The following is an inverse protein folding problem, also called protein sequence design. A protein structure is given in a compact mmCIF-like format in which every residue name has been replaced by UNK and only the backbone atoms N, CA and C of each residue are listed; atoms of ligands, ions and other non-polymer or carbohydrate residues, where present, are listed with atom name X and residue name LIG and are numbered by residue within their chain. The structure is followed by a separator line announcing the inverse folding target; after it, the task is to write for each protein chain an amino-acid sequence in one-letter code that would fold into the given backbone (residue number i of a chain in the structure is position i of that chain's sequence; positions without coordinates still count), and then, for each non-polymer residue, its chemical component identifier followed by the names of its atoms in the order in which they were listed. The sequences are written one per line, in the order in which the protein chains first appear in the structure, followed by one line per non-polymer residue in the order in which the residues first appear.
data_IF_891671432989
#
_entry.id   IF_891671432989
#
_cell.length_a   1.000
_cell.length_b   1.000
_cell.length_c   1.000
_cell.angle_alpha   90.00
_cell.angle_beta   90.00
_cell.angle_gamma   90.00
#
_symmetry.space_group_name_H-M   'P 1'
#
loop_
_entity.id
_entity.type
_entity.pdbx_description
1 polymer ?
#
# COMPACT_ATOMS: atom_id res chain seq x y z
N UNK A 1 26.69 2.82 -5.17
CA UNK A 1 26.36 3.58 -4.19
C UNK A 1 27.71 3.32 -3.23
N UNK A 2 27.79 3.91 -2.29
CA UNK A 2 28.86 3.82 -0.75
C UNK A 2 28.43 2.33 0.05
N UNK A 3 27.42 2.01 0.09
CA UNK A 3 26.43 1.10 0.98
C UNK A 3 25.99 0.39 -0.35
N UNK A 4 25.39 -0.59 0.35
CA UNK A 4 24.64 -1.99 -0.42
C UNK A 4 23.14 -0.95 -1.16
N UNK A 5 22.68 0.07 -1.08
CA UNK A 5 21.31 0.98 -1.01
C UNK A 5 20.92 0.33 -2.93
N UNK A 6 21.44 0.29 -3.90
CA UNK A 6 20.63 -0.55 -5.03
C UNK A 6 20.51 -1.87 -4.79
N UNK A 7 21.06 -2.81 -3.77
CA UNK A 7 20.62 -4.52 -3.75
C UNK A 7 19.73 -4.25 -2.91
N UNK A 8 19.72 -3.17 -1.62
CA UNK A 8 18.02 -3.30 -0.94
C UNK A 8 17.33 -2.42 -1.57
N UNK A 9 16.93 -1.40 -2.10
CA UNK A 9 16.15 -1.14 -3.12
C UNK A 9 15.32 -1.84 -3.84
N UNK A 10 16.27 -2.74 -4.58
CA UNK A 10 15.87 -4.15 -5.65
C UNK A 10 15.04 -5.27 -4.45
N UNK A 11 15.71 -5.15 -3.53
CA UNK A 11 14.92 -6.27 -2.65
C UNK A 11 13.51 -5.48 -2.11
N UNK A 12 13.43 -4.55 -1.78
CA UNK A 12 12.60 -3.66 -1.45
C UNK A 12 11.55 -3.71 -2.78
N UNK A 13 11.60 -3.31 -3.83
CA UNK A 13 11.20 -3.67 -5.42
C UNK A 13 10.52 -4.75 -5.13
N UNK A 14 11.23 -5.85 -5.56
CA UNK A 14 10.87 -7.54 -5.21
C UNK A 14 9.50 -7.58 -4.28
N UNK A 15 10.31 -7.59 -3.00
CA UNK A 15 9.02 -7.03 -1.82
C UNK A 15 7.87 -6.79 -2.62
N UNK A 16 7.27 -5.14 -3.00
CA UNK A 16 6.37 -4.41 -3.37
C UNK A 16 5.89 -5.32 -4.58
N UNK A 17 6.63 -6.14 -5.42
CA UNK A 17 6.05 -6.57 -6.47
C UNK A 17 5.09 -8.10 -5.92
N UNK A 18 5.70 -8.82 -4.72
CA UNK A 18 4.81 -9.24 -4.55
C UNK A 18 3.31 -9.21 -3.66
N UNK A 19 3.17 -8.24 -3.35
CA UNK A 19 2.66 -7.42 -2.74
C UNK A 19 0.51 -7.58 -3.49
N UNK A 20 1.06 -7.29 -4.51
CA UNK A 20 0.19 -6.84 -5.71
C UNK A 20 -0.84 -8.24 -6.69
N UNK A 21 -0.07 -9.42 -5.68
CA UNK A 21 -0.48 -10.84 -6.23
C UNK A 21 -1.10 -11.17 -4.80
N UNK A 22 -0.75 -10.49 -3.87
CA UNK A 22 -1.82 -10.98 -2.64
C UNK A 22 -2.79 -9.93 -1.74
N UNK A 23 -2.88 -8.94 -2.27
CA UNK A 23 -4.03 -7.94 -2.30
C UNK A 23 -5.81 -8.22 -2.79
N UNK A 24 -6.15 -8.33 -1.75
CA UNK A 24 -7.80 -8.35 -2.45
C UNK A 24 -7.94 -7.66 -3.85
N UNK A 25 -7.64 -8.08 -4.91
CA UNK A 25 -8.04 -7.46 -6.21
C UNK A 25 -9.11 -8.47 -6.45
N UNK A 26 -10.36 -8.41 -6.01
CA UNK A 26 -11.17 -8.66 -5.52
C UNK A 26 -11.81 -7.88 -6.74
N UNK A 27 -11.74 -8.17 -8.19
CA UNK A 27 -11.87 -8.24 -9.68
C UNK A 27 -11.17 -8.49 -10.60
N UNK A 28 -11.45 -8.89 -11.88
CA UNK A 28 -10.83 -8.84 -12.93
C UNK A 28 -9.96 -7.49 -13.45
N UNK A 29 -10.30 -6.39 -13.03
CA UNK A 29 -10.05 -5.45 -13.17
C UNK A 29 -9.22 -4.34 -12.53
N UNK A 30 -8.06 -5.39 -11.40
CA UNK A 30 -7.16 -4.41 -11.00
C UNK A 30 -7.39 -3.78 -9.56
N UNK A 31 -8.69 -3.23 -9.07
CA UNK A 31 -8.87 -2.88 -8.56
C UNK A 31 -8.64 -2.59 -6.98
N UNK A 32 -7.35 -1.69 -6.04
CA UNK A 32 -6.80 -1.78 -5.26
C UNK A 32 -7.74 -1.01 -3.85
N UNK A 33 -7.10 -1.70 -2.36
CA UNK A 33 -7.53 -0.74 -1.44
C UNK A 33 -6.92 0.74 -0.97
N UNK A 34 -6.13 0.91 -1.39
CA UNK A 34 -5.87 2.22 -1.97
C UNK A 34 -6.49 3.09 -2.80
N UNK A 35 -6.80 2.57 -4.11
CA UNK A 35 -7.82 3.56 -4.49
C UNK A 35 -9.11 3.58 -4.00
N UNK A 36 -9.80 3.06 -3.10
CA UNK A 36 -11.34 3.03 -2.04
C UNK A 36 -10.65 4.53 -1.78
N UNK A 37 -9.31 4.28 -0.47
CA UNK A 37 -8.82 5.01 0.40
C UNK A 37 -8.30 6.42 -0.40
N UNK A 38 -8.19 6.39 -1.20
CA UNK A 38 -7.83 7.66 -1.98
C UNK A 38 -8.87 8.38 -2.16
N UNK A 39 -10.06 7.90 -2.57
CA UNK A 39 -11.52 8.19 -2.53
C UNK A 39 -12.13 9.04 -1.52
N UNK A 40 -11.85 8.28 -0.87
CA UNK A 40 -11.98 8.73 0.31
C UNK A 40 -11.36 10.11 1.07
N UNK A 41 -10.40 10.44 0.25
CA UNK A 41 -9.08 11.77 0.92
C UNK A 41 -8.37 10.82 2.01
N UNK A 42 -8.65 10.14 2.58
CA UNK A 42 -7.91 9.33 3.48
C UNK A 42 -6.43 8.47 3.23
N UNK A 43 -5.92 8.58 1.91
CA UNK A 43 -4.84 7.34 1.78
C UNK A 43 -3.58 8.16 2.53
N UNK A 44 -3.14 9.32 2.23
CA UNK A 44 -2.26 10.13 3.06
C UNK A 44 -2.23 9.61 4.43
N UNK A 45 -3.00 10.14 5.16
CA UNK A 45 -3.09 9.71 6.70
C UNK A 45 -2.71 8.08 7.16
N UNK A 46 -3.95 7.23 5.97
CA UNK A 46 -2.86 6.11 6.07
C UNK A 46 -1.94 5.71 6.05
N UNK A 47 -1.15 5.90 5.16
CA UNK A 47 0.41 5.39 4.28
C UNK A 47 0.76 6.19 5.49
N UNK A 48 1.39 7.10 5.78
CA UNK A 48 1.60 7.48 6.99
C UNK A 48 1.72 6.93 8.17
N UNK A 49 0.53 6.79 8.47
CA UNK A 49 0.36 5.50 9.78
C UNK A 49 0.78 4.41 10.23
N UNK A 50 0.36 3.65 8.79
CA UNK A 50 1.18 2.55 8.46
C UNK A 50 2.78 2.31 8.38
N UNK A 51 3.48 3.52 7.55
CA UNK A 51 5.01 3.64 8.02
C UNK A 51 5.53 3.87 9.03
N UNK A 52 4.81 4.56 10.14
CA UNK A 52 5.11 5.21 11.49
C UNK A 52 4.87 3.06 12.43
N UNK A 53 3.49 2.70 12.06
CA UNK A 53 3.31 1.57 12.78
C UNK A 53 4.48 0.39 12.63
N UNK A 54 4.96 0.28 11.07
CA UNK A 54 6.42 -0.77 10.71
C UNK A 54 7.59 -0.22 11.07
N UNK A 55 7.88 0.93 11.73
CA UNK A 55 9.03 1.54 12.06
C UNK A 55 8.81 1.48 13.50
N UNK A 56 8.05 1.42 14.17
CA UNK A 56 7.60 1.40 15.38
C UNK A 56 7.59 -0.03 16.08
N UNK A 57 7.19 -1.16 14.97
CA UNK A 57 7.24 -2.29 15.64
C UNK A 57 8.47 -3.17 15.46
N UNK A 58 8.99 -2.30 14.14
CA UNK A 58 10.74 -3.05 14.19
C UNK A 58 11.51 -3.19 15.48
N UNK A 59 12.16 -4.43 15.89
CA UNK A 59 12.52 -4.63 17.15
C UNK A 59 11.59 -4.95 18.30
N UNK A 60 10.23 -4.95 18.00
CA UNK A 60 9.58 -5.88 19.12
C UNK A 60 8.56 -6.82 18.70
N UNK A 61 8.26 -6.51 17.66
CA UNK A 61 7.53 -7.97 17.15
C UNK A 61 8.94 -8.79 16.13
N UNK A 62 8.88 -10.13 16.55
CA UNK A 62 9.71 -11.10 15.43
C UNK A 62 10.99 -10.10 15.69
N UNK A 63 11.67 -9.75 16.51
CA UNK A 63 12.97 -9.40 16.89
C UNK A 63 13.01 -8.25 15.72
N UNK A 64 14.52 -7.97 14.94
CA UNK A 64 14.59 -6.93 14.05
C UNK A 64 14.53 -7.44 12.90
N UNK A 65 13.40 -8.08 12.63
CA UNK A 65 12.44 -8.49 11.36
C UNK A 65 12.70 -7.25 9.85
N UNK A 66 13.87 -7.45 9.18
CA UNK A 66 13.73 -6.22 7.89
C UNK A 66 12.57 -6.55 7.02
N UNK A 67 11.25 -7.20 7.23
CA UNK A 67 10.75 -7.24 6.43
C UNK A 67 9.51 -6.10 6.96
N UNK A 68 9.94 -5.79 8.30
CA UNK A 68 8.84 -4.54 8.91
C UNK A 68 9.51 -3.66 8.59
N UNK A 69 10.84 -3.12 7.95
CA UNK A 69 11.62 -1.99 7.44
C UNK A 69 11.07 -2.24 5.40
N UNK A 70 11.11 -2.99 5.31
CA UNK A 70 10.34 -3.08 3.71
C UNK A 70 8.97 -2.69 3.44
N UNK A 71 8.35 -3.24 4.17
CA UNK A 71 6.48 -2.30 4.63
C UNK A 71 6.51 -1.08 4.71
N UNK A 72 7.47 -0.15 5.69
CA UNK A 72 7.84 0.69 6.31
C UNK A 72 8.01 1.23 4.83
N UNK A 73 8.83 1.52 4.26
CA UNK A 73 9.20 1.78 2.84
C UNK A 73 8.12 1.52 1.72
N UNK A 74 7.60 0.67 1.71
CA UNK A 74 6.30 0.51 1.43
C UNK A 74 5.37 1.54 0.92
N UNK A 75 4.75 1.85 2.30
CA UNK A 75 4.00 2.67 2.72
C UNK A 75 4.81 3.90 2.38
N UNK A 76 6.35 4.27 2.67
CA UNK A 76 6.35 6.01 1.85
C UNK A 76 6.34 6.11 0.50
N UNK A 77 6.49 4.96 -0.21
CA UNK A 77 6.16 4.56 -1.85
C UNK A 77 5.22 5.46 -1.94
N UNK A 78 4.03 4.35 -1.38
CA UNK A 78 2.40 4.97 -1.20
C UNK A 78 2.24 6.36 -1.44
N UNK A 79 3.02 7.01 -0.28
CA UNK A 79 2.75 8.06 0.29
C UNK A 79 3.49 9.32 -0.87
N UNK A 80 4.48 8.78 -1.48
CA UNK A 80 5.09 9.90 -2.07
C UNK A 80 4.25 9.87 -3.04
N UNK A 81 3.59 8.52 -3.83
CA UNK A 81 2.66 8.65 -4.93
C UNK A 81 1.52 9.59 -4.69
N UNK A 82 0.64 9.49 -3.02
CA UNK A 82 -0.17 10.33 -3.06
C UNK A 82 -0.18 11.58 -3.09
N UNK A 83 1.06 12.14 -2.53
CA UNK A 83 1.21 13.84 -2.82
C UNK A 83 1.35 13.85 -4.43
N UNK A 84 2.55 13.48 -4.57
CA UNK A 84 2.55 13.78 -6.16
C UNK A 84 1.71 13.54 -6.77
N UNK A 85 0.44 12.53 -6.98
CA UNK A 85 -0.59 12.75 -7.72
C UNK A 85 -2.22 13.44 -7.07
N UNK A 86 -2.14 14.18 -6.03
CA UNK A 86 -2.89 14.66 -5.47
C UNK A 86 -3.90 15.17 -6.72
N UNK A 87 -5.17 15.29 -6.49
CA UNK A 87 -6.60 14.91 -7.18
C UNK A 87 -6.41 14.65 -8.68
N UNK A 88 -5.84 14.34 -9.32
CA UNK A 88 -5.36 14.50 -10.56
C UNK A 88 -5.13 12.89 -11.11
N UNK A 89 -6.74 11.87 -11.32
CA UNK A 89 -6.11 10.84 -12.16
C UNK A 89 -7.67 9.76 -12.13
N UNK A 90 -8.44 9.75 -13.19
CA UNK A 90 -9.92 9.35 -13.40
C UNK A 90 -10.46 9.29 -12.17
N UNK A 91 -11.95 10.18 -12.43
CA UNK A 91 -13.20 9.80 -12.01
C UNK A 91 -13.23 8.21 -11.41
N UNK A 92 -13.26 8.01 -10.17
CA UNK A 92 -13.29 6.81 -10.05
C UNK A 92 -14.36 5.95 -10.28
N UNK A 93 -14.78 4.96 -10.67
CA UNK A 93 -16.05 4.10 -11.46
C UNK A 93 -16.95 3.92 -10.28
N UNK A 94 -17.58 4.69 -10.00
CA UNK A 94 -18.63 4.70 -8.83
C UNK A 94 -19.66 3.53 -8.74
N UNK A 95 -19.68 2.61 -9.80
CA UNK A 95 -20.39 1.41 -10.32
C UNK A 95 -19.49 0.23 -9.43
N UNK A 96 -18.46 0.05 -9.59
CA UNK A 96 -17.43 -0.83 -9.10
C UNK A 96 -17.02 -0.85 -7.85
N UNK A 97 -17.14 0.40 -6.98
CA UNK A 97 -16.78 0.78 -5.83
C UNK A 97 -18.18 0.15 -5.37
N UNK A 98 -19.34 0.79 -5.68
CA UNK A 98 -20.60 -0.14 -5.05
C UNK A 98 -20.43 -1.63 -5.11
N UNK A 99 -20.02 -1.69 -6.22
CA UNK A 99 -19.89 -3.36 -6.74
C UNK A 99 -18.74 -4.27 -5.40
N UNK A 100 -17.71 -3.42 -5.26
CA UNK A 100 -16.77 -4.01 -3.74
C UNK A 100 -17.47 -3.96 -2.70
N UNK A 101 -17.73 -3.03 -2.66
CA UNK A 101 -18.45 -2.98 -1.17
C UNK A 101 -19.32 -3.71 -1.01
N UNK A 102 -20.15 -4.14 -1.77
CA UNK A 102 -21.28 -5.19 -1.97
C UNK A 102 -20.68 -6.61 -1.74
N UNK A 103 -19.99 -6.75 -2.43
CA UNK A 103 -18.92 -8.35 -2.20
C UNK A 103 -18.46 -8.43 -0.72
N UNK A 104 -17.99 -7.74 -0.68
CA UNK A 104 -17.16 -7.49 0.46
C UNK A 104 -18.25 -7.71 1.80
N UNK A 105 -19.38 -7.11 1.94
CA UNK A 105 -20.59 -7.38 2.57
C UNK A 105 -21.14 -8.69 3.07
N UNK A 106 -21.42 -9.78 2.14
CA UNK A 106 -22.02 -10.62 1.51
C UNK A 106 -21.10 -12.00 2.31
N UNK A 107 -19.92 -11.86 2.22
CA UNK A 107 -18.86 -12.54 2.73
C UNK A 107 -19.02 -12.85 4.50
N UNK A 108 -19.64 -12.14 4.87
CA UNK A 108 -19.92 -12.26 6.33
C UNK A 108 -21.14 -13.36 6.77
#
# INVERSE_FOLDING_TARGET
MKYKEDKILNEVLEYIKTTYSKHYSTTKEGFQVQDILRHLDIDKDFSLSNAIKYLMRYGKKDGRNKMDLYKAIHYIVLLINSEENGSTLMEPNMEKIQQTIKELSVTK
#
